data_IF_968437850061
#
_entry.id   IF_968437850061
#
_cell.length_a   1.000
_cell.length_b   1.000
_cell.length_c   1.000
_cell.angle_alpha   90.00
_cell.angle_beta   90.00
_cell.angle_gamma   90.00
#
_symmetry.space_group_name_H-M   'P 1'
#
loop_
_entity.id
_entity.type
_entity.pdbx_description
1 polymer ?
#
# COMPACT_ATOMS: atom_id res chain seq x y z
N UNK A 1 2.87 6.69 16.47
CA UNK A 1 2.11 7.02 15.35
C UNK A 1 1.96 5.49 14.91
N UNK A 2 1.37 4.66 14.35
CA UNK A 2 0.91 3.56 14.03
C UNK A 2 0.73 3.42 12.57
N UNK A 3 1.46 3.04 11.37
CA UNK A 3 1.39 3.08 10.27
C UNK A 3 0.71 1.74 9.72
N UNK A 4 0.24 1.44 8.29
CA UNK A 4 -0.16 0.28 7.94
C UNK A 4 0.05 0.15 6.32
N UNK A 5 0.36 -1.54 6.41
CA UNK A 5 0.37 -1.71 5.03
C UNK A 5 -0.84 -2.79 4.42
N UNK A 6 -1.68 -2.23 3.02
CA UNK A 6 -2.38 -3.29 2.83
C UNK A 6 -2.10 -3.75 1.22
N UNK A 7 -2.29 -4.82 1.17
CA UNK A 7 -2.50 -5.33 -0.30
C UNK A 7 -3.83 -5.12 -0.68
N UNK A 8 -3.58 -4.66 -2.26
CA UNK A 8 -4.89 -4.54 -3.28
C UNK A 8 -4.80 -4.90 -4.52
N UNK A 9 -4.37 -6.09 -4.45
CA UNK A 9 -3.89 -7.15 -5.97
C UNK A 9 -3.44 -7.10 -6.94
N UNK A 10 -3.01 -7.60 -7.90
CA UNK A 10 -1.92 -7.35 -8.80
C UNK A 10 -2.17 -5.74 -9.89
N UNK A 11 -0.92 -5.27 -10.10
CA UNK A 11 -1.24 -3.97 -10.75
C UNK A 11 -1.42 -3.85 -12.02
N UNK A 12 -0.87 -5.09 -12.60
CA UNK A 12 -1.71 -5.19 -14.63
C UNK A 12 -3.21 -4.86 -14.08
N UNK A 13 -3.46 -6.05 -13.11
CA UNK A 13 -5.10 -5.98 -13.48
C UNK A 13 -5.90 -4.48 -12.79
N UNK A 14 -5.47 -4.31 -11.44
CA UNK A 14 -6.26 -3.19 -10.68
C UNK A 14 -5.53 -1.51 -10.63
N UNK A 15 -4.71 -1.55 -11.41
CA UNK A 15 -3.97 0.07 -11.25
C UNK A 15 -4.86 0.91 -11.92
N UNK A 16 -6.05 0.47 -13.49
CA UNK A 16 -6.23 0.97 -13.85
C UNK A 16 -7.39 1.95 -13.23
N UNK A 17 -9.09 0.97 -12.54
CA UNK A 17 -9.53 1.21 -11.90
C UNK A 17 -9.52 1.72 -10.24
N UNK A 18 -8.36 1.70 -9.92
CA UNK A 18 -8.16 2.01 -8.84
C UNK A 18 -8.70 3.44 -8.54
N UNK A 19 -9.02 3.90 -7.72
CA UNK A 19 -10.06 5.27 -7.32
C UNK A 19 -9.61 5.53 -5.49
N UNK A 20 -9.44 6.50 -5.00
CA UNK A 20 -9.50 6.27 -3.59
C UNK A 20 -11.12 6.22 -3.01
N UNK A 21 -12.29 5.72 -3.91
CA UNK A 21 -13.24 5.13 -3.32
C UNK A 21 -12.93 3.66 -3.71
N UNK A 22 -12.12 3.10 -4.12
CA UNK A 22 -12.09 1.89 -4.48
C UNK A 22 -12.08 0.91 -2.74
N UNK A 23 -12.57 -0.33 -2.62
CA UNK A 23 -13.15 -1.21 -1.50
C UNK A 23 -12.60 -2.76 -2.11
N UNK A 24 -12.49 -2.98 -3.50
CA UNK A 24 -11.98 -4.44 -3.60
C UNK A 24 -11.19 -4.17 -4.68
N UNK A 25 -10.62 -5.25 -5.10
CA UNK A 25 -9.66 -5.92 -6.13
C UNK A 25 -10.08 -6.89 -6.84
N UNK A 26 -9.58 -7.32 -7.92
CA UNK A 26 -9.72 -8.09 -8.90
C UNK A 26 -8.16 -9.33 -8.64
N UNK A 27 -9.00 -10.41 -8.12
CA UNK A 27 -8.01 -11.31 -7.45
C UNK A 27 -7.25 -12.54 -8.79
N UNK A 28 -6.51 -13.00 -8.82
CA UNK A 28 -5.92 -14.26 -9.80
C UNK A 28 -6.82 -15.62 -10.22
N UNK A 29 -7.91 -15.47 -9.63
CA UNK A 29 -9.19 -15.98 -9.67
C UNK A 29 -9.96 -15.07 -10.64
N UNK A 30 -9.83 -14.42 -11.25
CA UNK A 30 -11.00 -13.82 -11.28
C UNK A 30 -12.18 -12.53 -11.01
N UNK A 31 -12.09 -12.88 -9.65
CA UNK A 31 -13.37 -12.80 -8.90
C UNK A 31 -12.86 -11.51 -7.86
N UNK A 32 -13.83 -11.01 -7.79
CA UNK A 32 -13.69 -9.29 -6.68
C UNK A 32 -13.51 -9.58 -5.03
N UNK A 33 -12.74 -9.03 -5.01
CA UNK A 33 -12.34 -9.48 -3.12
C UNK A 33 -12.27 -8.14 -2.42
N UNK A 34 -13.07 -8.35 -1.09
CA UNK A 34 -12.89 -6.70 -0.51
C UNK A 34 -11.32 -6.62 0.23
N UNK A 35 -11.20 -5.72 0.43
CA UNK A 35 -10.45 -5.12 0.97
C UNK A 35 -10.10 -5.33 2.35
N UNK A 36 -9.57 -6.33 2.47
CA UNK A 36 -9.27 -6.42 4.75
C UNK A 36 -9.18 -5.02 4.93
N UNK A 37 -9.93 -4.83 6.49
CA UNK A 37 -9.22 -3.81 7.10
C UNK A 37 -8.12 -4.02 7.85
N UNK A 38 -8.05 -2.62 7.88
CA UNK A 38 -6.50 -1.57 8.16
C UNK A 38 -6.35 -2.89 9.94
N UNK A 39 -4.78 -2.86 10.14
CA UNK A 39 -4.99 -3.38 11.45
C UNK A 39 -5.17 -2.26 12.86
N UNK A 40 -5.64 -2.80 13.98
CA UNK A 40 -6.33 -2.07 14.84
C UNK A 40 -5.08 -1.27 15.44
N UNK A 41 -5.73 -0.05 16.13
CA UNK A 41 -4.81 0.74 16.25
C UNK A 41 -3.87 1.80 15.32
N UNK A 42 -4.34 1.38 13.85
CA UNK A 42 -3.52 2.44 12.92
C UNK A 42 -4.09 3.86 12.69
N UNK A 43 -3.32 4.64 13.51
CA UNK A 43 -3.65 6.03 13.94
C UNK A 43 -2.58 6.98 12.84
N UNK A 44 -1.87 6.30 12.35
CA UNK A 44 -0.53 6.86 11.07
C UNK A 44 -1.11 6.86 9.31
N UNK A 45 0.12 7.05 8.84
CA UNK A 45 -0.39 7.24 7.09
C UNK A 45 -0.97 5.16 7.05
N UNK A 46 -1.57 5.29 6.15
CA UNK A 46 -1.97 4.06 5.65
C UNK A 46 -2.03 4.13 4.28
N UNK A 47 -0.54 2.54 3.39
CA UNK A 47 -0.33 2.62 2.34
C UNK A 47 -0.68 1.18 1.84
N UNK A 48 -1.60 1.74 0.40
CA UNK A 48 -2.15 0.08 -0.52
C UNK A 48 -0.78 -0.24 -1.00
N UNK A 49 -0.56 -1.34 -1.51
CA UNK A 49 0.19 -2.07 -2.47
C UNK A 49 -0.12 -3.05 -3.19
N UNK A 50 0.51 -3.18 -4.14
CA UNK A 50 -0.03 -3.59 -5.16
C UNK A 50 1.06 -4.69 -6.31
N UNK A 51 1.09 -6.06 -6.35
CA UNK A 51 2.35 -6.79 -7.05
C UNK A 51 2.37 -6.58 -8.05
N UNK A 52 3.31 -6.14 -8.92
CA UNK A 52 3.96 -5.99 -10.59
C UNK A 52 4.19 -7.45 -10.57
N UNK A 53 4.59 -7.82 -11.59
CA UNK A 53 5.60 -8.71 -12.27
C UNK A 53 6.85 -9.01 -11.71
N UNK A 54 7.35 -10.11 -11.66
CA UNK A 54 8.54 -10.16 -10.92
C UNK A 54 8.76 -10.07 -9.32
N UNK A 55 7.46 -10.10 -8.68
CA UNK A 55 7.62 -9.94 -7.37
C UNK A 55 8.09 -9.05 -6.65
N UNK A 56 7.63 -7.76 -7.65
CA UNK A 56 7.89 -6.41 -7.48
C UNK A 56 6.63 -6.09 -6.23
N UNK A 57 7.06 -4.93 -5.28
CA UNK A 57 5.50 -4.53 -4.60
C UNK A 57 5.81 -2.99 -4.61
N UNK A 58 4.60 -2.45 -5.39
CA UNK A 58 4.31 -1.14 -5.42
C UNK A 58 3.31 -0.05 -4.63
N UNK A 59 4.37 0.95 -3.91
CA UNK A 59 3.11 1.66 -3.21
C UNK A 59 2.01 2.36 -4.52
N UNK A 60 0.47 2.31 -4.10
CA UNK A 60 -0.61 3.10 -5.19
C UNK A 60 -1.31 3.98 -4.86
N UNK A 61 -1.58 3.84 -3.38
CA UNK A 61 -2.46 4.46 -3.03
C UNK A 61 -2.18 5.06 -1.37
N UNK A 62 -2.28 6.62 -0.75
CA UNK A 62 -1.84 6.90 0.73
C UNK A 62 -3.38 7.64 1.60
N UNK A 63 -3.28 7.08 2.43
CA UNK A 63 -4.10 7.86 3.16
C UNK A 63 -4.06 7.92 4.72
N UNK A 64 -4.19 9.36 5.39
CA UNK A 64 -3.98 9.57 6.53
C UNK A 64 -4.99 10.10 7.51
N UNK A 65 -6.79 9.16 6.94
CA UNK A 65 -7.46 9.41 7.89
C UNK A 65 -8.60 10.88 7.10
N UNK A 66 -7.62 11.51 6.63
CA UNK A 66 -8.22 12.86 6.22
C UNK A 66 -8.49 12.92 5.00
N UNK A 67 -7.06 12.47 4.50
CA UNK A 67 -7.18 12.69 2.90
C UNK A 67 -6.78 11.66 2.18
N UNK A 68 -7.01 10.82 1.36
CA UNK A 68 -7.16 9.93 0.33
C UNK A 68 -6.45 9.96 -0.86
N UNK A 69 -5.10 9.37 -1.56
CA UNK A 69 -4.70 10.11 -3.23
C UNK A 69 -4.32 8.54 -3.67
N UNK A 70 -4.77 8.24 -4.56
CA UNK A 70 -4.21 7.42 -5.47
C UNK A 70 -3.07 8.15 -6.16
N UNK A 71 -1.58 7.69 -6.32
CA UNK A 71 -0.64 7.96 -6.72
C UNK A 71 -0.65 7.94 -7.96
N UNK A 72 -0.64 8.84 -8.91
CA UNK A 72 -0.31 9.30 -10.37
C UNK A 72 0.83 8.06 -10.49
N UNK A 73 2.10 8.30 -10.39
CA UNK A 73 2.84 7.40 -10.31
C UNK A 73 3.37 6.46 -9.41
N UNK A 74 3.28 4.90 -9.49
CA UNK A 74 3.41 3.78 -8.28
C UNK A 74 5.01 3.77 -7.88
N UNK A 75 4.97 3.57 -6.90
CA UNK A 75 6.73 3.69 -5.95
C UNK A 75 7.32 2.23 -5.84
N UNK A 76 7.96 1.73 -6.10
CA UNK A 76 8.85 0.42 -5.81
C UNK A 76 9.38 0.53 -4.25
N UNK A 77 8.81 -0.46 -3.42
CA UNK A 77 8.93 -0.39 -2.48
C UNK A 77 9.48 -1.55 -1.79
N UNK A 78 11.21 -0.59 -1.21
CA UNK A 78 12.11 -1.78 -0.58
C UNK A 78 12.20 -1.64 0.29
N UNK A 79 12.36 -3.28 0.98
CA UNK A 79 12.95 -3.51 2.29
C UNK A 79 13.74 -2.40 3.30
N UNK A 80 13.49 -2.53 4.57
CA UNK A 80 14.34 -1.84 5.02
C UNK A 80 14.53 -0.26 4.99
N UNK A 81 14.14 0.22 3.53
CA UNK A 81 13.58 2.25 3.27
C UNK A 81 12.41 2.06 3.69
N UNK A 82 10.99 1.40 2.53
CA UNK A 82 9.87 2.54 2.78
C UNK A 82 9.44 1.89 3.91
N UNK A 83 9.92 0.37 4.59
CA UNK A 83 8.57 0.30 5.60
C UNK A 83 9.26 -0.52 6.71
N UNK A 84 10.74 -0.13 6.66
CA UNK A 84 11.05 -1.11 7.93
C UNK A 84 12.20 -2.87 7.69
N UNK A 85 12.65 -3.42 8.33
CA UNK A 85 12.87 -4.78 8.24
C UNK A 85 12.62 -6.00 8.43
N UNK A 86 11.30 -5.35 9.57
CA UNK A 86 10.45 -6.22 10.54
C UNK A 86 9.60 -6.48 9.73
N UNK A 87 8.81 -5.83 9.35
CA UNK A 87 7.50 -5.90 8.33
C UNK A 87 7.70 -6.61 7.30
N UNK A 88 6.59 -7.68 6.70
CA UNK A 88 6.52 -8.33 5.84
C UNK A 88 5.33 -8.28 4.64
N UNK A 89 5.47 -7.85 3.44
CA UNK A 89 4.36 -7.40 2.20
C UNK A 89 3.85 -9.01 2.71
N UNK A 90 2.28 -9.11 2.15
CA UNK A 90 1.43 -10.35 2.13
C UNK A 90 0.07 -9.84 1.78
N UNK A 91 -0.60 -11.02 1.67
CA UNK A 91 -2.22 -10.36 1.28
C UNK A 91 -2.90 -10.15 3.12
N UNK A 92 -2.16 -10.10 3.87
CA UNK A 92 -2.52 -9.88 5.34
C UNK A 92 -1.89 -8.23 5.41
N UNK A 93 -3.00 -7.21 5.96
CA UNK A 93 -2.47 -5.99 6.01
C UNK A 93 -1.30 -6.21 7.56
N UNK A 94 -0.66 -5.20 7.36
CA UNK A 94 0.49 -4.97 8.61
C UNK A 94 0.78 -3.76 8.74
N UNK A 95 1.17 -4.05 10.34
CA UNK A 95 1.16 -2.70 10.90
C UNK A 95 3.00 -2.10 10.86
N UNK A 96 3.23 -1.09 10.57
CA UNK A 96 4.34 -0.35 10.85
C UNK A 96 4.85 0.56 11.63
N UNK A 97 5.69 0.56 12.97
CA UNK A 97 6.11 1.73 13.58
C UNK A 97 7.62 2.46 13.60
N UNK A 98 7.45 1.68 12.25
CA UNK A 98 8.86 2.74 12.07
C UNK A 98 8.50 3.79 10.97
N UNK A 99 8.61 4.95 11.72
CA UNK A 99 7.93 6.49 11.73
C UNK A 99 9.00 6.69 10.30
N UNK A 100 10.73 6.50 10.37
CA UNK A 100 11.25 6.73 9.44
C UNK A 100 11.02 6.11 8.20
N UNK A 101 11.33 5.36 8.21
CA UNK A 101 10.77 4.46 6.36
C UNK A 101 9.17 4.88 5.81
N UNK A 102 8.66 5.44 6.90
CA UNK A 102 7.02 5.49 6.33
C UNK A 102 7.65 7.01 5.82
N UNK A 103 7.81 8.35 6.14
CA UNK A 103 8.74 9.01 5.94
C UNK A 103 9.62 9.02 4.62
N UNK A 104 10.20 8.34 4.74
CA UNK A 104 11.26 8.12 3.70
C UNK A 104 10.70 7.74 2.54
N UNK A 105 9.38 6.90 2.27
CA UNK A 105 8.25 6.33 1.66
C UNK A 105 7.66 7.58 0.91
N UNK A 106 7.59 8.50 1.72
CA UNK A 106 6.47 9.75 1.16
C UNK A 106 7.49 10.64 0.28
N UNK A 107 8.73 10.93 0.82
CA UNK A 107 9.52 11.82 -0.10
C UNK A 107 9.89 10.96 -0.89
N UNK A 108 10.22 9.61 -1.03
CA UNK A 108 10.32 9.25 -2.72
C UNK A 108 9.00 9.23 -3.51
N UNK A 109 7.82 9.32 -2.82
CA UNK A 109 6.88 9.14 -3.61
C UNK A 109 6.15 11.13 -4.10
N UNK A 110 6.78 12.04 -3.67
CA UNK A 110 6.63 13.23 -3.74
C UNK A 110 7.99 13.15 -4.89
N UNK A 111 8.87 12.85 -4.89
CA UNK A 111 10.34 13.01 -5.63
C UNK A 111 9.61 12.50 -7.38
N UNK A 112 8.24 11.59 -7.21
CA UNK A 112 8.20 10.72 -8.94
C UNK A 112 7.27 11.26 -9.23
#
# INVERSE_FOLDING_TARGET
MQHALMYVGGFERNRRSLTASSTTFEGSDGQAHPYPSWPDGTDGIRISFMEKAGKKFVAVRIADGASDVVLPNELVMVPGEHFGFNTRLSGTPAAVEDNHAIMKLLEDVIKK
#
